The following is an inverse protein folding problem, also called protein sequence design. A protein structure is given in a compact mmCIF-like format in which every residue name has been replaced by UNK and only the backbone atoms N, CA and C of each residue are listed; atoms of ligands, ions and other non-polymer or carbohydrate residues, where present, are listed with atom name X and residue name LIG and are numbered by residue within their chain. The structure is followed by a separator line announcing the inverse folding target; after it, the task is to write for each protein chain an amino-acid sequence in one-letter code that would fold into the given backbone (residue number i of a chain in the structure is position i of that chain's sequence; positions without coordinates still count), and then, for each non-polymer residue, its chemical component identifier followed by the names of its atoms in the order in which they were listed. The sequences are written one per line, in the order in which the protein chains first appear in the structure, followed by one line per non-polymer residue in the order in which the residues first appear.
data_IF_979250370903
#
_entry.id   IF_979250370903
#
_cell.length_a   1.000
_cell.length_b   1.000
_cell.length_c   1.000
_cell.angle_alpha   90.00
_cell.angle_beta   90.00
_cell.angle_gamma   90.00
#
_symmetry.space_group_name_H-M   'P 1'
#
loop_
_entity.id
_entity.type
_entity.pdbx_description
1 polymer ?
#
# COMPACT_ATOMS: atom_id res chain seq x y z
N UNK A 1 -15.71 -5.52 -5.54
CA UNK A 1 -14.59 -4.49 -5.51
C UNK A 1 -13.60 -5.05 -4.03
N UNK A 2 -14.44 -5.63 -2.84
CA UNK A 2 -14.19 -6.26 -2.07
C UNK A 2 -13.00 -7.45 -2.26
N UNK A 3 -14.03 -8.41 -2.87
CA UNK A 3 -13.03 -9.57 -3.91
C UNK A 3 -11.80 -9.27 -4.24
N UNK A 4 -11.69 -8.15 -5.43
CA UNK A 4 -10.12 -8.23 -6.48
C UNK A 4 -9.40 -7.47 -5.32
N UNK A 5 -9.91 -6.85 -4.24
CA UNK A 5 -8.54 -6.42 -2.94
C UNK A 5 -8.11 -7.81 -2.04
N UNK A 6 -9.42 -8.47 -1.85
CA UNK A 6 -8.70 -9.67 -1.24
C UNK A 6 -7.56 -10.18 -2.38
N UNK A 7 -8.15 -10.53 -3.83
CA UNK A 7 -7.35 -11.49 -4.25
C UNK A 7 -6.09 -10.82 -4.60
N UNK A 8 -5.89 -9.38 -4.67
CA UNK A 8 -4.36 -9.15 -4.61
C UNK A 8 -3.73 -9.61 -3.32
N UNK A 9 -4.01 -8.90 -2.72
CA UNK A 9 -4.01 -9.38 -1.12
C UNK A 9 -2.96 -11.02 -0.97
N UNK A 10 -3.64 -11.69 -1.41
CA UNK A 10 -3.41 -12.93 -1.50
C UNK A 10 -2.59 -13.40 -2.07
N UNK A 11 -2.61 -12.84 -3.70
CA UNK A 11 -1.44 -13.14 -4.51
C UNK A 11 -0.16 -12.34 -3.91
N UNK A 12 -0.57 -11.29 -3.43
CA UNK A 12 0.84 -10.58 -2.85
C UNK A 12 1.61 -11.17 -1.73
N UNK A 13 0.51 -12.42 -0.86
CA UNK A 13 0.93 -13.06 0.26
C UNK A 13 2.00 -14.41 -0.28
N UNK A 14 1.44 -15.13 -1.11
CA UNK A 14 1.68 -16.32 -1.77
C UNK A 14 2.99 -15.73 -2.62
N UNK A 15 2.65 -14.55 -3.29
CA UNK A 15 4.19 -14.17 -4.18
C UNK A 15 5.70 -14.10 -3.28
N UNK A 16 5.53 -13.69 -1.85
CA UNK A 16 6.27 -12.93 -0.88
C UNK A 16 6.74 -14.77 -0.36
N UNK A 17 6.00 -15.77 -0.16
CA UNK A 17 6.26 -16.71 0.46
C UNK A 17 7.12 -17.68 -1.35
N UNK A 18 6.75 -17.54 -1.74
CA UNK A 18 7.45 -18.27 -3.21
C UNK A 18 8.64 -17.56 -3.35
N UNK A 19 8.98 -16.21 -3.25
CA UNK A 19 10.06 -16.00 -3.27
C UNK A 19 11.05 -16.05 -1.96
N UNK A 20 10.66 -16.63 -0.99
CA UNK A 20 11.39 -17.03 0.15
C UNK A 20 11.49 -18.38 0.17
N UNK A 21 11.07 -19.34 -0.32
CA UNK A 21 11.14 -20.76 -1.00
C UNK A 21 12.15 -20.54 -2.26
N UNK A 22 11.85 -19.97 -3.20
CA UNK A 22 12.73 -20.00 -4.19
C UNK A 22 14.32 -19.86 -4.33
N UNK A 23 14.85 -19.03 -3.03
CA UNK A 23 16.02 -19.22 -3.11
C UNK A 23 16.85 -19.75 -2.21
N UNK A 24 16.14 -20.40 -1.50
CA UNK A 24 17.26 -22.03 -0.64
C UNK A 24 17.07 -23.32 -1.08
N UNK A 25 15.68 -23.16 -2.37
CA UNK A 25 16.07 -24.42 -3.00
C UNK A 25 17.18 -24.92 -3.58
N UNK A 26 17.13 -24.22 -4.57
CA UNK A 26 18.43 -24.59 -5.79
C UNK A 26 19.93 -25.06 -5.41
N UNK A 27 20.30 -24.16 -4.58
CA UNK A 27 21.45 -24.25 -3.54
C UNK A 27 21.57 -25.85 -3.56
N UNK A 28 20.77 -26.21 -2.59
CA UNK A 28 20.47 -27.35 -2.26
C UNK A 28 21.15 -28.94 -3.14
N UNK A 29 20.74 -28.56 -4.35
CA UNK A 29 20.76 -29.57 -5.64
C UNK A 29 22.15 -28.91 -6.31
N UNK A 30 23.29 -27.84 -5.87
CA UNK A 30 24.51 -27.81 -6.00
C UNK A 30 25.71 -28.57 -5.16
N UNK A 31 26.48 -29.19 -5.51
CA UNK A 31 27.50 -29.21 -4.61
C UNK A 31 28.15 -28.57 -3.61
N UNK A 32 28.39 -27.53 -2.33
CA UNK A 32 28.81 -26.93 -1.72
C UNK A 32 28.09 -25.65 -2.13
N UNK A 33 26.70 -25.59 -2.45
CA UNK A 33 25.82 -24.01 -3.11
C UNK A 33 25.55 -23.57 -1.55
N UNK A 34 26.02 -22.57 -1.40
CA UNK A 34 25.55 -21.51 -0.49
C UNK A 34 24.06 -20.89 -0.74
N UNK A 35 22.58 -20.72 -0.20
CA UNK A 35 21.90 -19.69 -0.34
C UNK A 35 22.74 -18.27 -0.90
N UNK A 36 22.91 -17.93 0.16
CA UNK A 36 24.07 -16.17 -0.79
C UNK A 36 25.48 -17.11 -0.57
N UNK A 37 26.22 -16.49 -1.67
CA UNK A 37 27.59 -16.91 -1.74
C UNK A 37 28.35 -16.11 -0.87
N UNK A 38 28.56 -16.42 0.27
CA UNK A 38 29.66 -15.63 1.40
C UNK A 38 30.92 -16.33 1.56
N UNK A 39 32.30 -15.60 1.61
CA UNK A 39 33.36 -16.02 1.84
C UNK A 39 33.14 -16.11 3.46
N UNK A 40 33.70 -17.36 4.48
CA UNK A 40 34.21 -17.15 5.75
C UNK A 40 35.60 -17.23 6.25
N UNK A 41 35.66 -16.92 7.09
CA UNK A 41 37.04 -17.27 7.06
C UNK A 41 37.61 -18.35 8.17
N UNK A 42 37.09 -19.67 7.71
CA UNK A 42 37.16 -20.66 8.55
C UNK A 42 36.65 -22.14 7.00
N UNK A 43 36.78 -22.66 7.60
CA UNK A 43 36.40 -24.12 6.32
C UNK A 43 34.67 -24.12 7.02
N UNK A 44 33.73 -24.03 5.75
CA UNK A 44 32.72 -24.31 5.97
C UNK A 44 32.00 -25.37 5.06
N UNK A 45 32.77 -25.78 4.23
CA UNK A 45 32.21 -26.81 3.37
C UNK A 45 32.79 -28.11 3.82
N UNK A 46 33.42 -28.37 5.08
CA UNK A 46 33.38 -29.50 6.04
C UNK A 46 31.80 -30.05 6.79
N UNK A 47 31.42 -31.10 6.86
CA UNK A 47 30.37 -31.28 7.94
C UNK A 47 30.98 -31.40 9.24
N UNK A 48 30.43 -30.75 10.28
CA UNK A 48 28.49 -30.19 10.37
C UNK A 48 28.87 -28.80 9.78
N UNK A 49 29.67 -28.09 9.69
CA UNK A 49 30.02 -26.41 9.48
C UNK A 49 28.90 -26.17 8.28
N UNK A 50 28.83 -26.56 7.09
CA UNK A 50 28.26 -26.65 6.09
C UNK A 50 26.37 -26.36 6.39
N UNK A 51 26.25 -27.69 7.26
CA UNK A 51 24.95 -27.54 7.32
C UNK A 51 24.63 -26.30 8.48
N UNK A 52 24.92 -26.26 9.87
CA UNK A 52 25.25 -25.09 10.31
C UNK A 52 24.90 -23.62 9.61
N UNK A 53 25.93 -23.15 8.61
CA UNK A 53 25.83 -22.33 8.19
C UNK A 53 25.11 -22.11 7.08
N UNK A 54 24.77 -23.17 6.65
CA UNK A 54 23.43 -23.33 5.45
C UNK A 54 21.92 -23.00 6.20
N UNK A 55 21.85 -23.43 7.35
CA UNK A 55 20.19 -23.31 8.37
C UNK A 55 20.62 -22.21 8.98
N UNK A 56 21.59 -21.54 8.99
CA UNK A 56 21.54 -19.74 9.57
C UNK A 56 21.37 -19.20 8.54
N UNK A 57 21.77 -19.18 7.17
CA UNK A 57 21.53 -18.34 6.37
C UNK A 57 20.30 -18.22 5.87
N UNK A 58 19.71 -19.51 5.99
CA UNK A 58 17.78 -19.39 5.49
C UNK A 58 17.08 -19.03 6.94
N UNK A 59 17.10 -19.42 7.42
CA UNK A 59 16.72 -18.50 8.87
C UNK A 59 16.65 -17.10 9.35
N UNK A 60 18.00 -16.93 8.82
CA UNK A 60 18.66 -15.06 8.67
C UNK A 60 17.46 -14.49 7.41
N UNK A 61 17.37 -14.97 6.42
CA UNK A 61 16.86 -14.81 5.04
C UNK A 61 15.23 -14.87 5.67
N UNK A 62 14.48 -16.32 6.11
CA UNK A 62 13.04 -16.16 6.48
C UNK A 62 12.51 -14.91 7.51
N UNK A 63 13.57 -14.95 8.34
CA UNK A 63 12.93 -13.51 9.48
C UNK A 63 13.20 -12.40 8.48
N UNK A 64 14.18 -11.66 7.70
CA UNK A 64 14.67 -10.76 6.70
C UNK A 64 13.29 -10.57 5.79
N UNK A 65 12.69 -11.65 5.46
CA UNK A 65 11.54 -11.30 4.35
C UNK A 65 10.37 -11.43 5.46
N UNK A 66 10.06 -12.13 6.20
CA UNK A 66 8.92 -11.63 7.41
C UNK A 66 8.83 -9.91 7.66
N UNK A 67 9.97 -9.57 8.23
CA UNK A 67 9.82 -8.12 8.23
C UNK A 67 9.44 -7.18 7.28
N UNK A 68 10.19 -8.13 6.26
CA UNK A 68 9.73 -6.97 4.55
C UNK A 68 8.12 -6.91 4.36
N UNK A 69 7.88 -8.06 4.15
CA UNK A 69 6.55 -8.50 4.11
C UNK A 69 5.46 -7.92 5.03
N UNK A 70 5.90 -7.72 6.88
CA UNK A 70 5.21 -7.28 7.36
C UNK A 70 5.15 -5.78 7.26
N UNK A 71 6.20 -5.03 6.88
CA UNK A 71 6.12 -3.34 6.70
C UNK A 71 5.33 -3.18 5.62
N UNK A 72 4.96 -4.16 4.40
CA UNK A 72 4.47 -3.72 3.41
C UNK A 72 2.97 -3.98 3.69
N UNK A 73 2.61 -5.06 4.68
CA UNK A 73 1.21 -5.49 5.03
C UNK A 73 0.90 -3.72 5.88
N UNK A 74 1.44 -3.23 6.71
CA UNK A 74 1.56 -2.65 7.77
C UNK A 74 1.27 -1.02 6.75
N UNK A 75 1.74 -0.96 5.37
CA UNK A 75 1.60 0.08 4.65
C UNK A 75 0.03 0.15 4.40
N UNK A 76 -0.16 -1.12 3.89
CA UNK A 76 -1.36 -1.80 2.73
C UNK A 76 -2.83 -1.41 3.81
N UNK A 77 -2.32 -2.23 4.93
CA UNK A 77 -3.42 -1.98 5.82
C UNK A 77 -3.88 -0.37 6.11
N UNK A 78 -2.99 0.55 6.50
CA UNK A 78 -3.06 1.54 7.14
C UNK A 78 -3.64 2.22 6.04
N UNK A 79 -3.49 2.57 4.63
CA UNK A 79 -4.27 3.08 3.50
C UNK A 79 -5.42 2.47 3.25
N UNK A 80 -5.83 0.98 3.06
CA UNK A 80 -7.14 0.59 3.65
C UNK A 80 -8.04 1.11 4.26
N UNK A 81 -7.15 1.36 5.59
CA UNK A 81 -8.45 1.57 6.69
C UNK A 81 -8.78 3.07 6.19
N UNK A 82 -7.86 3.81 5.96
CA UNK A 82 -8.04 5.11 5.61
C UNK A 82 -8.97 5.43 4.49
N UNK A 83 -8.75 4.11 3.81
CA UNK A 83 -9.57 4.95 2.35
C UNK A 83 -11.54 3.98 2.56
N UNK A 84 -11.38 3.03 4.05
CA UNK A 84 -12.57 2.25 4.24
C UNK A 84 -13.41 4.02 4.78
N UNK A 85 -12.43 4.66 5.61
CA UNK A 85 -12.88 5.52 6.48
C UNK A 85 -13.55 6.85 5.75
N UNK A 86 -13.01 6.87 4.22
CA UNK A 86 -13.09 7.69 3.37
C UNK A 86 -14.71 7.16 3.08
N UNK A 87 -14.93 6.00 2.46
CA UNK A 87 -16.23 4.86 2.20
C UNK A 87 -17.54 5.30 3.32
N UNK A 88 -17.44 5.25 4.43
CA UNK A 88 -18.33 5.43 5.13
C UNK A 88 -18.38 6.85 5.61
N UNK A 89 -17.54 8.12 5.45
CA UNK A 89 -17.84 9.21 5.50
C UNK A 89 -18.70 9.42 4.50
N UNK A 90 -18.48 8.94 3.37
CA UNK A 90 -19.28 9.40 1.97
C UNK A 90 -20.85 8.73 2.24
N UNK A 91 -21.16 7.74 2.51
CA UNK A 91 -22.12 6.69 3.02
C UNK A 91 -22.65 7.77 4.00
N UNK A 92 -22.26 8.33 4.93
CA UNK A 92 -22.37 9.16 6.08
C UNK A 92 -23.58 10.69 5.40
N UNK A 93 -22.91 11.14 4.65
CA UNK A 93 -22.87 12.28 4.12
C UNK A 93 -24.01 12.28 3.00
N UNK A 94 -23.79 10.99 2.46
CA UNK A 94 -25.17 10.93 0.99
C UNK A 94 -26.78 10.82 2.29
N UNK A 95 -26.62 10.11 2.97
CA UNK A 95 -27.47 10.18 3.78
C UNK A 95 -28.18 11.02 4.32
N UNK A 96 -27.37 12.15 4.71
CA UNK A 96 -27.57 13.36 5.07
C UNK A 96 -28.89 13.63 4.98
N UNK A 97 -29.94 14.08 6.30
CA UNK A 97 -31.16 14.79 5.82
C UNK A 97 -32.48 13.77 5.46
N UNK A 98 -32.19 12.38 5.77
CA UNK A 98 -32.95 11.57 5.33
C UNK A 98 -33.60 10.75 6.53
N UNK A 99 -34.33 9.84 6.64
CA UNK A 99 -34.97 9.26 7.99
C UNK A 99 -33.45 8.00 8.05
N UNK A 100 -32.43 7.89 7.70
CA UNK A 100 -31.65 6.75 7.84
C UNK A 100 -30.22 7.47 8.36
N UNK A 101 -30.57 8.66 8.34
CA UNK A 101 -29.37 9.88 8.94
C UNK A 101 -29.92 9.90 10.38
N UNK A 102 -31.31 10.15 10.61
CA UNK A 102 -31.78 9.77 12.32
C UNK A 102 -31.54 8.83 13.10
N UNK A 103 -31.85 7.25 12.29
CA UNK A 103 -31.79 6.32 12.81
C UNK A 103 -29.74 6.21 13.17
N UNK A 104 -28.99 6.73 12.27
CA UNK A 104 -27.58 6.10 12.43
C UNK A 104 -26.96 7.29 13.54
N UNK A 105 -27.98 8.39 13.52
CA UNK A 105 -26.97 9.57 14.37
C UNK A 105 -28.23 8.67 16.26
N UNK A 106 -28.61 8.23 15.90
CA UNK A 106 -29.28 7.57 17.35
C UNK A 106 -28.39 6.33 17.77
N UNK A 107 -27.89 5.49 17.01
CA UNK A 107 -27.04 4.46 17.68
C UNK A 107 -25.44 5.42 17.52
N UNK A 108 -25.29 6.83 16.71
CA UNK A 108 -23.64 6.90 17.09
C UNK A 108 -23.72 7.32 18.39
N UNK A 109 -25.04 8.11 19.06
CA UNK A 109 -24.85 8.23 20.24
C UNK A 109 -24.97 7.31 21.10
N UNK A 110 -25.50 6.28 21.16
CA UNK A 110 -24.61 5.05 21.88
C UNK A 110 -23.50 4.35 22.14
N UNK A 111 -23.23 4.75 21.24
CA UNK A 111 -21.47 4.25 20.90
C UNK A 111 -20.98 5.27 21.29
N UNK A 112 -20.53 6.43 20.55
CA UNK A 112 -19.43 7.82 20.76
C UNK A 112 -19.72 8.34 22.19
N UNK A 113 -20.89 8.09 23.21
CA UNK A 113 -20.88 8.69 24.12
C UNK A 113 -20.66 10.34 24.38
N UNK A 114 -20.34 11.16 23.08
CA UNK A 114 -19.51 12.75 22.77
C UNK A 114 -20.64 13.96 23.77
N UNK A 115 -21.98 13.90 24.52
CA UNK A 115 -22.10 14.88 24.81
C UNK A 115 -22.98 15.72 23.84
N UNK A 116 -22.68 15.52 22.29
CA UNK A 116 -23.46 16.36 21.19
C UNK A 116 -24.77 16.57 21.05
N UNK A 117 -25.65 15.82 21.82
CA UNK A 117 -27.05 16.07 21.87
C UNK A 117 -27.39 16.91 22.89
N UNK A 118 -26.42 17.25 24.13
CA UNK A 118 -26.95 18.15 25.21
C UNK A 118 -26.58 19.48 24.31
N UNK A 119 -25.62 19.40 23.34
CA UNK A 119 -24.96 21.44 22.66
C UNK A 119 -25.72 21.14 21.70
N UNK A 120 -26.36 20.22 20.88
CA UNK A 120 -27.30 20.96 19.50
C UNK A 120 -28.83 19.93 19.83
N UNK A 121 -29.59 20.88 19.39
CA UNK A 121 -31.29 20.98 19.54
C UNK A 121 -31.33 20.49 18.25
N UNK A 122 -30.55 20.76 17.18
CA UNK A 122 -31.27 19.69 15.95
C UNK A 122 -30.08 19.00 15.69
N UNK A 123 -31.01 17.34 15.45
CA UNK A 123 -30.43 16.48 15.18
C UNK A 123 -28.94 16.28 13.86
N UNK A 124 -29.72 17.21 13.06
CA UNK A 124 -29.34 17.47 11.83
C UNK A 124 -27.89 18.50 11.95
N UNK A 125 -27.99 19.29 12.67
CA UNK A 125 -26.35 19.86 13.38
C UNK A 125 -25.87 19.38 14.16
N UNK A 126 -26.24 18.13 14.73
CA UNK A 126 -25.59 17.26 15.75
C UNK A 126 -24.52 16.03 14.67
N UNK A 127 -24.94 15.84 14.14
CA UNK A 127 -25.04 14.69 12.58
C UNK A 127 -23.98 15.67 11.92
N UNK A 128 -23.86 17.03 11.28
CA UNK A 128 -23.28 17.72 10.39
C UNK A 128 -21.83 17.84 11.02
N UNK A 129 -21.84 18.05 12.43
CA UNK A 129 -20.48 17.90 13.76
C UNK A 129 -20.04 16.63 13.13
N UNK A 130 -19.97 15.79 13.57
CA UNK A 130 -19.89 14.28 13.78
C UNK A 130 -19.15 14.32 12.42
N UNK A 131 -20.05 14.55 11.51
CA UNK A 131 -19.33 14.35 9.50
C UNK A 131 -17.74 14.92 9.43
N UNK A 132 -17.91 16.14 9.92
CA UNK A 132 -16.84 16.85 10.15
C UNK A 132 -15.73 17.13 11.01
N UNK A 133 -15.98 15.96 12.20
CA UNK A 133 -15.18 15.34 13.23
C UNK A 133 -14.37 14.34 12.31
N UNK A 134 -15.22 14.00 11.45
CA UNK A 134 -14.95 12.38 11.28
C UNK A 134 -13.72 12.81 10.07
N UNK A 135 -14.47 13.60 9.10
CA UNK A 135 -13.30 14.54 8.02
C UNK A 135 -11.83 14.71 8.47
N UNK A 136 -12.03 15.55 9.30
CA UNK A 136 -10.76 16.23 10.05
C UNK A 136 -9.95 15.49 11.02
N UNK A 137 -10.53 14.05 11.34
CA UNK A 137 -9.68 12.37 12.09
C UNK A 137 -8.87 12.14 11.05
N UNK A 138 -9.49 11.82 9.92
CA UNK A 138 -9.00 11.00 8.68
C UNK A 138 -7.68 11.85 7.85
N UNK A 139 -8.32 13.61 8.02
CA UNK A 139 -7.08 14.08 7.30
C UNK A 139 -5.82 13.89 8.09
N UNK A 140 -6.16 14.13 9.27
CA UNK A 140 -5.03 14.39 10.47
C UNK A 140 -4.20 12.96 10.26
N UNK A 141 -5.24 11.92 10.60
CA UNK A 141 -4.75 10.14 10.26
C UNK A 141 -3.69 10.39 9.10
N UNK A 142 -4.47 10.49 7.79
CA UNK A 142 -3.83 10.37 6.45
C UNK A 142 -2.14 10.94 6.78
N UNK A 143 -2.21 12.54 7.51
CA UNK A 143 -1.00 13.42 7.01
C UNK A 143 0.30 12.67 8.07
N UNK A 144 -0.08 12.20 9.52
CA UNK A 144 0.57 11.57 10.28
C UNK A 144 0.98 10.33 9.62
N UNK A 145 0.16 9.68 9.33
CA UNK A 145 0.14 7.94 8.12
C UNK A 145 1.88 8.06 7.38
N UNK A 146 1.47 9.09 6.38
CA UNK A 146 1.92 9.50 5.43
C UNK A 146 3.85 9.75 5.94
N UNK A 147 3.45 10.92 7.28
CA UNK A 147 5.10 11.13 7.55
C UNK A 147 5.35 10.10 8.32
N UNK A 148 4.88 8.47 9.01
CA UNK A 148 5.47 8.23 9.57
C UNK A 148 6.10 6.98 8.64
N UNK A 149 5.37 6.85 7.55
CA UNK A 149 6.00 5.95 6.70
C UNK A 149 6.66 6.19 5.27
N UNK A 150 6.87 7.53 5.38
CA UNK A 150 7.82 8.04 4.38
C UNK A 150 9.56 7.16 4.02
N UNK A 151 9.64 7.38 5.28
CA UNK A 151 10.70 6.15 5.19
C UNK A 151 11.36 5.08 4.15
N UNK A 152 9.90 4.58 4.72
CA UNK A 152 9.93 2.77 4.31
C UNK A 152 9.65 3.02 3.01
N UNK A 153 8.77 3.94 2.26
CA UNK A 153 8.28 3.83 0.96
C UNK A 153 9.16 4.51 0.30
N UNK A 154 10.20 4.91 0.75
CA UNK A 154 11.45 5.40 -0.08
C UNK A 154 12.26 4.48 -0.37
N UNK A 155 12.60 3.78 0.79
CA UNK A 155 13.40 2.46 0.71
C UNK A 155 12.86 1.52 -0.02
N UNK A 156 11.73 1.22 0.23
CA UNK A 156 10.55 0.26 -0.88
C UNK A 156 10.68 0.45 -2.84
N UNK A 157 10.85 2.28 -2.87
CA UNK A 157 11.16 2.56 -4.19
C UNK A 157 12.48 2.18 -4.65
N UNK A 158 13.48 2.56 -3.91
CA UNK A 158 14.69 1.96 -4.01
C UNK A 158 15.08 1.21 -4.15
N UNK A 159 14.76 -0.10 -3.42
CA UNK A 159 15.04 -1.74 -3.67
C UNK A 159 14.52 -2.03 -4.58
N UNK A 160 12.83 -1.47 -5.07
CA UNK A 160 11.80 -1.75 -6.32
C UNK A 160 13.07 -1.54 -7.56
N UNK A 161 13.62 -0.45 -7.48
CA UNK A 161 14.17 0.27 -8.53
C UNK A 161 15.37 -1.00 -8.82
N UNK A 162 16.16 -0.90 -7.77
CA UNK A 162 17.53 -1.75 -8.36
C UNK A 162 17.20 -3.20 -8.43
N UNK A 163 16.07 -3.84 -7.81
CA UNK A 163 15.57 -4.85 -7.96
C UNK A 163 15.21 -5.37 -9.37
N UNK A 164 14.28 -4.36 -9.89
CA UNK A 164 13.67 -4.62 -11.38
C UNK A 164 15.09 -4.66 -12.44
N UNK A 165 15.99 -3.49 -11.99
CA UNK A 165 17.46 -3.34 -12.86
C UNK A 165 18.31 -4.68 -13.03
N UNK A 166 18.43 -5.38 -11.84
CA UNK A 166 19.18 -6.25 -11.39
C UNK A 166 18.93 -7.66 -12.22
N UNK A 167 17.03 -7.60 -12.55
CA UNK A 167 16.48 -8.61 -12.46
C UNK A 167 16.35 -8.40 -14.15
N UNK A 168 16.06 -7.21 -14.96
CA UNK A 168 16.68 -7.09 -16.23
C UNK A 168 18.06 -7.13 -16.73
N UNK A 169 18.95 -7.19 -15.83
CA UNK A 169 20.47 -7.49 -16.24
C UNK A 169 20.44 -8.90 -16.25
N UNK A 170 19.88 -9.45 -15.20
CA UNK A 170 20.04 -11.02 -15.31
C UNK A 170 19.62 -11.67 -16.43
N UNK A 171 18.07 -11.38 -16.99
CA UNK A 171 18.07 -11.74 -18.25
C UNK A 171 18.67 -11.25 -19.26
N UNK A 172 19.17 -10.22 -19.50
CA UNK A 172 20.20 -10.19 -20.42
C UNK A 172 21.19 -11.14 -20.18
N UNK A 173 21.64 -11.30 -19.42
CA UNK A 173 22.67 -12.05 -19.19
C UNK A 173 22.88 -13.83 -19.78
N UNK A 174 21.42 -14.37 -18.96
CA UNK A 174 21.00 -15.67 -19.49
C UNK A 174 20.54 -15.79 -20.48
N UNK A 175 20.15 -15.34 -21.69
CA UNK A 175 20.18 -15.45 -22.71
C UNK A 175 20.97 -15.97 -23.78
N UNK A 176 22.15 -16.25 -23.27
CA UNK A 176 23.08 -16.79 -24.24
C UNK A 176 23.62 -18.31 -23.30
N UNK A 177 23.17 -18.73 -22.21
CA UNK A 177 23.87 -19.88 -21.63
C UNK A 177 23.40 -20.26 -20.40
N UNK A 178 22.13 -19.99 -19.90
CA UNK A 178 21.46 -19.85 -18.60
C UNK A 178 20.61 -21.38 -18.45
N UNK A 179 20.93 -22.00 -17.29
CA UNK A 179 19.32 -23.06 -17.50
C UNK A 179 18.19 -22.89 -16.99
N UNK A 180 17.40 -23.41 -17.60
CA UNK A 180 16.18 -23.32 -17.25
C UNK A 180 15.09 -22.53 -16.21
N UNK A 181 16.02 -23.35 -14.96
CA UNK A 181 16.02 -22.65 -13.54
C UNK A 181 16.32 -21.79 -13.14
N UNK A 182 17.50 -21.06 -14.15
CA UNK A 182 18.24 -19.36 -13.52
C UNK A 182 17.86 -18.65 -14.53
N UNK A 183 16.72 -18.81 -15.42
CA UNK A 183 15.69 -18.19 -16.04
C UNK A 183 14.59 -17.85 -15.17
N UNK A 184 13.81 -19.03 -14.40
CA UNK A 184 12.77 -18.70 -13.94
C UNK A 184 13.07 -18.07 -12.48
N UNK A 185 13.83 -18.38 -12.05
CA UNK A 185 14.38 -17.17 -10.84
C UNK A 185 14.76 -16.14 -11.40
N UNK A 186 15.37 -15.55 -12.02
CA UNK A 186 15.28 -14.01 -12.58
C UNK A 186 13.88 -13.28 -13.18
N UNK A 187 13.21 -14.25 -13.31
CA UNK A 187 11.96 -13.96 -13.58
C UNK A 187 10.93 -13.59 -12.04
N UNK A 188 10.83 -14.76 -11.65
CA UNK A 188 10.36 -14.38 -10.30
C UNK A 188 10.99 -13.34 -9.44
N UNK A 189 11.97 -12.97 -9.94
CA UNK A 189 12.68 -11.66 -9.40
C UNK A 189 12.28 -10.58 -9.53
N UNK A 190 12.40 -10.29 -10.95
CA UNK A 190 11.44 -9.14 -11.87
C UNK A 190 9.84 -8.64 -11.48
N UNK A 191 9.08 -10.42 -11.93
CA UNK A 191 7.48 -10.49 -11.15
C UNK A 191 7.28 -9.68 -9.94
N UNK A 192 7.86 -10.56 -8.94
CA UNK A 192 8.18 -10.31 -7.43
C UNK A 192 8.16 -8.18 -7.30
N UNK A 193 8.90 -7.68 -7.71
CA UNK A 193 9.62 -6.58 -6.96
C UNK A 193 8.32 -5.27 -8.29
N UNK A 194 8.24 -5.91 -9.29
CA UNK A 194 7.41 -5.01 -10.21
C UNK A 194 5.74 -5.34 -9.29
N UNK A 195 4.99 -6.70 -9.16
CA UNK A 195 4.13 -6.58 -8.44
C UNK A 195 4.11 -6.43 -6.96
N UNK A 196 4.72 -6.04 -6.02
CA UNK A 196 5.53 -4.96 -4.92
C UNK A 196 5.00 -3.48 -5.02
N UNK A 197 5.77 -2.96 -5.91
CA UNK A 197 5.24 -2.09 -6.63
C UNK A 197 4.05 -1.28 -7.02
N UNK A 198 3.86 -2.06 -8.08
CA UNK A 198 2.97 -1.94 -8.79
C UNK A 198 1.01 -1.77 -7.05
N UNK A 199 1.43 -2.81 -6.38
CA UNK A 199 0.72 -3.32 -5.35
C UNK A 199 0.68 -1.85 -4.50
N UNK A 200 1.50 -0.99 -4.10
CA UNK A 200 1.76 0.20 -3.17
C UNK A 200 0.91 1.13 -3.93
N UNK A 201 1.34 1.28 -5.37
CA UNK A 201 0.80 2.17 -6.47
C UNK A 201 -0.40 2.60 -6.06
N UNK A 202 -1.10 1.15 -6.87
CA UNK A 202 -2.38 0.83 -6.79
C UNK A 202 -3.29 1.38 -5.63
N UNK A 203 -3.14 0.79 -4.16
CA UNK A 203 -3.74 1.43 -2.97
C UNK A 203 -3.56 2.85 -2.65
N UNK A 204 -2.39 3.55 -3.19
CA UNK A 204 -2.19 5.10 -2.92
C UNK A 204 -3.22 5.95 -3.83
N UNK A 205 -3.33 4.99 -5.65
CA UNK A 205 -4.04 5.14 -6.35
C UNK A 205 -5.67 5.72 -6.02
N UNK A 206 -6.19 4.17 -5.39
CA UNK A 206 -7.45 3.74 -4.70
C UNK A 206 -7.75 4.92 -3.91
N UNK A 207 -6.87 5.04 -2.67
CA UNK A 207 -6.99 6.00 -1.70
C UNK A 207 -7.28 7.46 -2.47
N UNK A 208 -6.36 7.94 -3.24
CA UNK A 208 -6.69 9.03 -4.00
C UNK A 208 -8.10 9.15 -4.28
N UNK A 209 -8.86 8.24 -5.28
CA UNK A 209 -9.80 8.56 -5.70
C UNK A 209 -11.16 8.37 -4.95
N UNK A 210 -11.14 7.10 -3.86
CA UNK A 210 -11.53 7.74 -2.83
C UNK A 210 -11.79 8.89 -2.27
N UNK A 211 -10.69 9.54 -1.87
CA UNK A 211 -10.82 10.65 -0.96
C UNK A 211 -11.26 12.08 -2.16
N UNK A 212 -11.28 11.78 -3.34
CA UNK A 212 -11.82 12.70 -4.40
C UNK A 212 -13.44 12.48 -4.75
N UNK A 213 -14.10 11.50 -4.26
CA UNK A 213 -15.17 10.99 -4.63
C UNK A 213 -16.47 11.77 -3.31
N UNK A 214 -15.54 12.36 -1.87
CA UNK A 214 -15.95 12.94 -1.06
C UNK A 214 -16.90 14.14 -1.60
N UNK A 215 -16.51 15.35 -2.27
CA UNK A 215 -17.19 16.45 -2.79
C UNK A 215 -18.34 16.17 -3.54
N UNK A 216 -18.36 15.19 -4.47
CA UNK A 216 -19.38 14.56 -5.35
C UNK A 216 -20.73 14.50 -4.09
N UNK A 217 -20.26 13.35 -3.18
CA UNK A 217 -21.33 12.83 -2.42
C UNK A 217 -21.47 14.04 -1.14
N UNK A 218 -21.00 14.81 -0.41
CA UNK A 218 -21.52 16.09 -0.40
C UNK A 218 -22.49 16.95 -1.15
N UNK A 219 -22.00 17.16 -2.66
CA UNK A 219 -23.07 17.64 -3.13
C UNK A 219 -24.46 17.52 -4.06
N UNK A 220 -24.08 16.34 -3.74
CA UNK A 220 -25.04 15.28 -3.98
C UNK A 220 -26.18 15.23 -2.67
N UNK A 221 -25.71 15.14 -2.05
CA UNK A 221 -26.86 15.00 -0.35
C UNK A 221 -27.68 16.53 -0.28
N UNK A 222 -28.95 16.01 0.26
CA UNK A 222 -30.12 16.49 0.54
C UNK A 222 -29.68 17.93 1.50
N UNK A 223 -28.49 18.51 1.65
CA UNK A 223 -28.26 20.00 2.36
C UNK A 223 -28.47 20.67 1.72
N UNK A 224 -29.42 21.19 0.20
CA UNK A 224 -29.64 21.94 -0.31
C UNK A 224 -31.38 22.11 0.04
N UNK A 225 -32.17 21.01 0.78
CA UNK A 225 -33.23 21.60 1.16
C UNK A 225 -33.62 21.76 2.55
N UNK A 226 -32.28 21.94 3.13
CA UNK A 226 -32.35 22.91 4.38
C UNK A 226 -33.05 24.10 4.77
N UNK A 227 -33.48 24.59 5.60
CA UNK A 227 -33.99 26.08 5.85
C UNK A 227 -32.81 26.73 6.81
N UNK A 228 -32.29 26.07 7.34
CA UNK A 228 -30.97 26.98 8.32
C UNK A 228 -29.97 27.38 7.46
N UNK A 229 -30.15 28.43 6.89
CA UNK A 229 -29.10 29.59 6.27
C UNK A 229 -27.52 29.07 6.93
N UNK A 230 -27.08 28.69 8.24
CA UNK A 230 -25.96 29.28 8.94
C UNK A 230 -25.46 27.56 8.49
N UNK A 231 -26.19 26.63 9.11
CA UNK A 231 -25.78 25.33 8.36
C UNK A 231 -25.14 24.69 7.11
N UNK A 232 -26.27 25.55 6.19
CA UNK A 232 -25.97 25.42 4.15
C UNK A 232 -24.78 26.17 4.77
N UNK A 233 -24.49 27.49 4.50
CA UNK A 233 -22.73 28.03 4.67
C UNK A 233 -21.76 26.46 5.09
N UNK A 234 -22.20 26.15 6.59
CA UNK A 234 -20.84 25.00 6.75
C UNK A 234 -21.07 23.69 6.22
N UNK A 235 -21.96 23.32 5.35
CA UNK A 235 -21.64 22.23 4.61
C UNK A 235 -20.98 22.89 3.13
N UNK A 236 -21.74 24.37 2.75
CA UNK A 236 -20.35 24.97 1.31
C UNK A 236 -18.99 24.69 1.78
N UNK A 237 -18.77 24.84 3.17
CA UNK A 237 -17.03 24.90 3.88
C UNK A 237 -16.85 23.94 4.37
N UNK A 238 -17.43 22.72 4.16
CA UNK A 238 -16.75 21.67 4.12
C UNK A 238 -16.79 20.97 2.57
N UNK A 239 -17.78 21.42 1.54
CA UNK A 239 -17.47 21.02 0.34
C UNK A 239 -16.07 22.08 -0.26
N UNK A 240 -16.14 22.84 -0.27
CA UNK A 240 -14.64 23.22 -0.20
C UNK A 240 -13.59 23.03 0.91
N UNK A 241 -13.65 22.26 1.90
CA UNK A 241 -12.31 21.79 2.33
C UNK A 241 -12.22 19.97 2.09
N UNK A 242 -13.09 19.59 1.85
CA UNK A 242 -12.92 18.09 1.01
C UNK A 242 -12.97 17.92 -0.61
N UNK A 243 -12.34 18.89 -1.04
CA UNK A 243 -11.83 19.51 -2.94
C UNK A 243 -10.20 19.30 -2.12
N UNK A 244 -9.97 19.29 -0.94
CA UNK A 244 -8.27 19.25 -0.80
C UNK A 244 -8.04 18.04 -0.20
N UNK A 245 -7.82 16.89 -1.30
CA UNK A 245 -7.49 15.78 -1.20
C UNK A 245 -5.88 15.55 -1.08
N UNK A 246 -6.02 14.58 0.20
CA UNK A 246 -4.62 14.25 0.72
C UNK A 246 -3.94 13.45 -0.29
N UNK A 247 -2.72 13.67 -0.81
CA UNK A 247 -1.68 12.85 -1.95
C UNK A 247 -1.13 11.56 -0.70
N UNK A 248 -0.75 10.53 -1.26
CA UNK A 248 0.09 9.53 -0.52
C UNK A 248 1.79 10.07 -0.94
N UNK A 249 2.69 10.52 -0.18
CA UNK A 249 4.14 10.65 -1.08
C UNK A 249 4.68 10.32 -0.30
N UNK A 250 6.39 9.97 -0.95
CA UNK A 250 7.64 9.80 -0.17
C UNK A 250 7.93 11.24 -0.06
N UNK A 251 8.53 11.81 0.54
CA UNK A 251 8.84 13.11 0.96
C UNK A 251 8.80 14.03 -0.18
N UNK A 252 7.69 13.75 -0.46
CA UNK A 252 7.26 14.91 -1.56
C UNK A 252 8.32 14.56 -3.01
N UNK A 253 9.17 13.89 -3.11
CA UNK A 253 9.91 13.57 -3.83
C UNK A 253 9.11 12.38 -4.83
N UNK A 254 8.03 11.82 -4.30
CA UNK A 254 7.74 10.88 -5.42
C UNK A 254 6.41 10.38 -4.64
N UNK A 255 5.29 10.81 -5.86
CA UNK A 255 3.89 10.47 -5.38
C UNK A 255 3.93 8.79 -5.87
N UNK A 256 2.86 8.14 -4.95
CA UNK A 256 2.48 7.01 -4.95
C UNK A 256 1.08 6.61 -5.79
N UNK A 257 0.96 6.64 -6.78
CA UNK A 257 0.45 6.97 -8.11
C UNK A 257 0.86 5.76 -9.43
N UNK A 258 -0.48 5.63 -9.88
CA UNK A 258 -0.25 4.47 -10.69
C UNK A 258 0.80 5.61 -11.94
N UNK A 259 0.68 5.78 -12.42
CA UNK A 259 1.54 6.67 -13.33
C UNK A 259 3.38 7.17 -12.79
N UNK A 260 3.54 6.85 -11.46
CA UNK A 260 4.81 6.72 -11.31
C UNK A 260 5.10 4.97 -11.10
N UNK A 261 4.40 4.08 -10.85
CA UNK A 261 4.58 3.11 -11.39
C UNK A 261 5.34 2.37 -13.14
N UNK A 262 4.10 3.11 -13.70
CA UNK A 262 4.34 2.89 -15.25
C UNK A 262 5.79 3.34 -15.65
N UNK A 263 6.30 4.93 -14.88
CA UNK A 263 7.45 5.25 -15.52
C UNK A 263 8.42 4.20 -14.57
N UNK A 264 8.62 4.01 -13.32
CA UNK A 264 9.56 3.18 -13.20
C UNK A 264 9.68 1.60 -13.93
N UNK A 265 8.57 1.29 -14.80
CA UNK A 265 8.61 -0.51 -15.49
C UNK A 265 9.30 0.63 -16.73
N UNK A 266 8.91 1.16 -17.33
CA UNK A 266 9.25 1.83 -18.31
C UNK A 266 11.23 2.23 -18.42
N UNK A 267 11.69 2.59 -17.35
CA UNK A 267 12.73 3.00 -16.81
C UNK A 267 13.62 1.48 -16.92
N UNK A 268 13.32 0.40 -16.12
CA UNK A 268 13.42 -0.54 -16.28
C UNK A 268 13.95 -1.33 -17.76
N UNK A 269 12.53 -1.39 -18.48
CA UNK A 269 12.85 -1.46 -19.62
C UNK A 269 13.71 -1.11 -20.59
N UNK A 270 13.92 -0.15 -19.86
CA UNK A 270 14.79 1.04 -20.83
C UNK A 270 16.16 0.55 -20.58
N UNK A 271 16.35 0.06 -19.67
CA UNK A 271 17.98 -0.17 -19.24
C UNK A 271 18.22 -2.23 -19.79
N UNK A 272 17.18 -2.55 -19.96
CA UNK A 272 17.22 -3.78 -20.57
C UNK A 272 17.11 -3.23 -22.23
N UNK A 273 16.75 -2.55 -22.38
CA UNK A 273 17.08 -2.79 -24.31
C UNK A 273 18.97 -2.54 -24.42
N UNK A 274 19.25 -1.50 -23.45
CA UNK A 274 20.61 -0.54 -23.50
C UNK A 274 21.19 -2.29 -23.56
N UNK A 275 21.41 -2.53 -22.18
CA UNK A 275 21.93 -3.68 -22.18
C UNK A 275 22.07 -4.99 -22.67
N UNK A 276 20.86 -5.40 -23.36
CA UNK A 276 20.92 -6.18 -24.71
C UNK A 276 21.33 -5.87 -25.60
N UNK A 277 21.53 -4.70 -26.51
CA UNK A 277 22.21 -4.01 -27.49
C UNK A 277 23.77 -3.99 -27.10
N UNK A 278 24.20 -3.89 -26.10
CA UNK A 278 25.68 -3.75 -25.68
C UNK A 278 26.37 -4.95 -25.58
N UNK A 279 25.50 -5.91 -26.26
CA UNK A 279 26.51 -7.66 -26.10
C UNK A 279 26.19 -7.95 -28.18
#
# INVERSE_FOLDING_TARGET
MYSLMNVMIWCFFWTGLIYAFMYQIPPLFKTNGLPYPVVYPFDWTATPWYQIVYFSQAFVQSIISLVGTGADFLVLGGLLSITSQYCILQECVEIFNTPEMYATNKRLREIMNDGLENRYADERREYFVRCVRHHQRILRFTKQFNIAMNPLELYQLFVSIFGLCLGALGIANLELAGTVAEQGINFVYLYGFSLQLFIDCFFGTYLYHQASLLPDAIFHSNWRMLEDKELKKDFAFLLQNSQRIPQFNAYNLYDMHMYSYVKVIKVAFSFYTILSKLK
#
